data_IF_236041193471
#
_entry.id   IF_236041193471
#
_cell.length_a   1.000
_cell.length_b   1.000
_cell.length_c   1.000
_cell.angle_alpha   90.00
_cell.angle_beta   90.00
_cell.angle_gamma   90.00
#
_symmetry.space_group_name_H-M   'P 1'
#
loop_
_entity.id
_entity.type
_entity.pdbx_description
1 polymer ?
#
# COMPACT_ATOMS: atom_id res chain seq x y z
N UNK A 1 -5.79 19.16 11.68
CA UNK A 1 -4.81 17.76 12.12
C UNK A 1 -4.00 18.28 13.36
N UNK A 2 -3.52 17.44 14.08
CA UNK A 2 -2.23 18.36 14.98
C UNK A 2 -1.00 18.09 14.21
N UNK A 3 -0.76 17.66 13.05
CA UNK A 3 0.68 17.89 12.43
C UNK A 3 0.40 18.66 11.25
N UNK A 4 -0.37 19.42 10.99
CA UNK A 4 -0.47 19.93 9.08
C UNK A 4 -0.07 21.11 9.05
N UNK A 5 0.84 20.98 8.25
CA UNK A 5 1.87 21.99 7.61
C UNK A 5 0.25 22.67 6.55
N UNK A 6 -0.60 23.14 6.46
CA UNK A 6 -1.01 23.69 6.38
C UNK A 6 -1.06 23.34 4.59
N UNK A 7 -0.77 21.72 4.77
CA UNK A 7 -1.17 21.49 3.37
C UNK A 7 0.25 21.79 2.80
N UNK A 8 1.22 22.14 2.75
CA UNK A 8 2.54 22.68 2.34
C UNK A 8 3.43 21.53 2.27
N UNK A 9 3.78 20.78 0.58
CA UNK A 9 4.44 19.46 0.22
C UNK A 9 5.98 20.05 1.11
N UNK A 10 6.93 19.27 1.52
CA UNK A 10 8.16 19.34 2.34
C UNK A 10 8.94 19.53 0.28
N UNK A 11 10.11 20.08 0.36
CA UNK A 11 11.46 19.97 -0.58
C UNK A 11 11.74 18.07 -0.31
N UNK A 12 11.74 17.73 -1.56
CA UNK A 12 11.98 16.46 -1.80
C UNK A 12 13.22 16.11 -3.54
N UNK A 13 13.82 15.19 -3.49
CA UNK A 13 14.81 15.30 -4.19
C UNK A 13 13.97 14.55 -5.96
N UNK A 14 14.89 15.08 -6.56
CA UNK A 14 14.49 14.81 -7.94
C UNK A 14 13.78 13.46 -8.87
N UNK A 15 14.06 12.78 -7.81
CA UNK A 15 13.38 11.15 -7.94
C UNK A 15 12.65 11.07 -6.92
N UNK A 16 11.84 12.08 -6.72
CA UNK A 16 10.55 11.76 -5.55
C UNK A 16 9.51 12.30 -6.14
N UNK A 17 8.25 11.62 -6.09
CA UNK A 17 7.01 12.53 -6.57
C UNK A 17 6.06 12.43 -5.23
N UNK A 18 5.29 13.67 -4.74
CA UNK A 18 4.61 13.42 -4.20
C UNK A 18 3.45 13.88 -4.22
N UNK A 19 2.34 12.82 -4.33
CA UNK A 19 0.73 12.92 -4.45
C UNK A 19 0.03 13.29 -3.54
N UNK A 20 -0.51 14.91 -3.54
CA UNK A 20 -1.49 14.93 -2.80
C UNK A 20 -2.80 15.10 -3.12
N UNK A 21 -3.40 14.08 -2.44
CA UNK A 21 -4.79 14.21 -2.23
C UNK A 21 -5.53 12.23 -1.71
N UNK A 22 -6.73 12.33 -2.11
CA UNK A 22 -7.30 10.89 -1.68
C UNK A 22 -6.72 9.70 -2.77
N UNK A 23 -6.49 8.65 -2.19
CA UNK A 23 -5.93 7.32 -2.71
C UNK A 23 -7.26 7.77 -4.52
N UNK A 24 -8.03 7.06 -3.88
CA UNK A 24 -9.49 7.23 -5.01
C UNK A 24 -9.16 8.45 -6.00
N UNK A 25 -9.22 9.87 -5.48
CA UNK A 25 -8.87 10.73 -6.35
C UNK A 25 -7.35 10.34 -7.35
N UNK A 26 -6.62 10.03 -6.76
CA UNK A 26 -5.14 10.89 -7.39
C UNK A 26 -4.21 8.91 -8.13
N UNK A 27 -4.72 8.34 -7.58
CA UNK A 27 -4.15 6.74 -8.21
C UNK A 27 -4.16 7.07 -10.10
N UNK A 28 -5.97 7.05 -10.37
CA UNK A 28 -6.34 6.81 -11.66
C UNK A 28 -5.45 8.05 -12.49
N UNK A 29 -5.25 9.49 -12.15
CA UNK A 29 -4.69 9.84 -12.75
C UNK A 29 -2.83 9.78 -12.63
N UNK A 30 -2.52 9.35 -11.67
CA UNK A 30 -1.01 8.86 -11.29
C UNK A 30 -0.40 7.50 -11.59
N UNK A 31 -0.82 6.41 -12.18
CA UNK A 31 -0.77 5.50 -12.72
C UNK A 31 -0.13 5.86 -13.85
N UNK A 32 -1.21 6.17 -14.91
CA UNK A 32 -0.95 6.74 -16.62
C UNK A 32 0.31 7.04 -16.34
N UNK A 33 0.94 7.96 -15.58
CA UNK A 33 2.40 8.92 -15.44
C UNK A 33 3.45 7.83 -14.99
N UNK A 34 3.19 6.98 -14.54
CA UNK A 34 4.20 5.88 -13.80
C UNK A 34 4.61 5.20 -14.77
N UNK A 35 5.68 5.31 -15.40
CA UNK A 35 6.61 4.54 -16.54
C UNK A 35 7.10 3.11 -16.42
N UNK A 36 6.90 2.66 -14.83
CA UNK A 36 7.36 1.56 -14.23
C UNK A 36 6.78 0.41 -14.64
N UNK A 37 7.04 -0.98 -14.81
CA UNK A 37 5.90 -1.84 -15.27
C UNK A 37 5.44 -2.63 -14.69
N UNK A 38 6.64 -2.52 -12.90
CA UNK A 38 6.51 -3.70 -12.05
C UNK A 38 6.36 -2.54 -10.40
N UNK A 39 6.09 -3.05 -9.64
CA UNK A 39 6.51 -2.21 -7.69
C UNK A 39 7.98 -3.15 -7.86
N UNK A 40 8.53 -3.04 -7.14
CA UNK A 40 9.31 -3.97 -6.69
C UNK A 40 9.26 -3.71 -4.92
N UNK A 41 8.93 -2.78 -4.30
CA UNK A 41 8.42 -2.13 -2.90
C UNK A 41 7.84 -1.57 -3.14
N UNK A 42 6.07 -1.83 -1.74
CA UNK A 42 5.38 -1.13 -1.33
C UNK A 42 5.46 -0.74 0.12
N UNK A 43 5.42 0.08 0.57
CA UNK A 43 5.01 0.38 2.14
C UNK A 43 3.47 1.00 1.84
N UNK A 44 2.70 0.07 2.88
CA UNK A 44 0.98 0.51 2.74
C UNK A 44 1.26 1.10 4.72
N UNK A 45 0.98 2.27 4.61
CA UNK A 45 0.63 2.68 5.75
C UNK A 45 -0.92 3.64 5.57
N UNK A 46 -1.95 3.00 5.83
CA UNK A 46 -2.78 3.53 5.03
C UNK A 46 -4.36 3.61 6.34
N UNK A 47 -3.96 2.94 7.68
CA UNK A 47 -5.04 2.35 8.88
C UNK A 47 -6.29 1.59 8.27
N UNK A 48 -6.68 2.33 7.21
CA UNK A 48 -8.66 2.15 6.80
C UNK A 48 -8.01 0.70 5.31
N UNK A 49 -9.22 0.20 6.27
CA UNK A 49 -9.52 -1.03 4.75
C UNK A 49 -9.86 -0.70 3.40
N UNK A 50 -10.54 0.60 3.45
CA UNK A 50 -10.87 1.23 2.12
C UNK A 50 -9.98 1.94 1.33
N UNK A 51 -9.06 2.29 2.71
CA UNK A 51 -7.61 2.80 1.37
C UNK A 51 -6.47 1.55 1.41
N UNK A 52 -6.60 0.62 2.27
CA UNK A 52 -5.45 -0.34 1.62
C UNK A 52 -6.14 -1.43 0.05
N UNK A 53 -7.41 -1.52 0.17
CA UNK A 53 -7.83 -2.40 -0.43
C UNK A 53 -8.36 -0.84 -2.36
N UNK A 54 -8.36 0.13 -2.50
CA UNK A 54 -8.19 1.32 -3.36
C UNK A 54 -6.68 0.91 -4.17
N UNK A 55 -5.73 1.09 -2.90
CA UNK A 55 -4.30 0.92 -3.79
C UNK A 55 -4.07 -0.56 -3.52
N UNK A 56 -4.37 -1.17 -3.08
CA UNK A 56 -4.08 -2.73 -3.69
C UNK A 56 -4.58 -2.98 -4.90
N UNK A 57 -5.81 -2.28 -5.36
CA UNK A 57 -6.44 -2.52 -6.27
C UNK A 57 -5.85 -2.18 -7.30
N UNK A 58 -5.87 -0.79 -7.15
CA UNK A 58 -5.24 0.23 -8.34
C UNK A 58 -3.83 -0.65 -8.76
N UNK A 59 -3.22 -1.24 -7.88
CA UNK A 59 -1.58 -1.46 -8.14
C UNK A 59 -1.43 -2.69 -8.27
N UNK A 60 -2.59 -3.62 -8.68
CA UNK A 60 -2.79 -4.64 -9.03
C UNK A 60 -1.71 -5.35 -9.87
N UNK A 61 -2.19 -4.52 -11.50
CA UNK A 61 -1.26 -4.79 -12.79
C UNK A 61 0.42 -4.85 -12.40
N UNK A 62 0.67 -4.43 -11.40
CA UNK A 62 2.49 -3.92 -11.09
C UNK A 62 2.84 -4.95 -10.34
N UNK A 63 2.04 -5.42 -9.04
CA UNK A 63 2.05 -6.12 -8.23
C UNK A 63 2.42 -7.73 -8.62
N UNK A 64 4.03 -7.96 -9.21
CA UNK A 64 4.08 -9.42 -9.48
C UNK A 64 4.77 -10.50 -8.62
N UNK A 65 5.12 -11.79 -9.09
CA UNK A 65 6.15 -12.14 -8.23
C UNK A 65 7.68 -11.60 -8.10
N UNK A 66 7.70 -11.72 -6.87
CA UNK A 66 8.83 -11.13 -5.72
C UNK A 66 8.54 -9.48 -5.58
N UNK A 67 7.42 -9.16 -5.89
CA UNK A 67 7.31 -7.65 -5.40
C UNK A 67 7.31 -7.97 -3.60
N UNK A 68 7.98 -6.77 -2.72
CA UNK A 68 7.67 -7.18 -1.26
C UNK A 68 6.47 -5.67 -0.76
N UNK A 69 5.65 -6.52 -0.14
CA UNK A 69 5.02 -5.51 0.33
C UNK A 69 4.87 -5.27 2.22
N UNK A 70 5.20 -4.50 2.38
CA UNK A 70 5.00 -4.06 4.20
C UNK A 70 3.89 -3.15 4.30
N UNK A 71 3.45 -3.94 5.78
CA UNK A 71 2.22 -3.04 6.00
C UNK A 71 2.43 -2.66 7.49
N UNK A 72 1.86 -1.26 7.44
CA UNK A 72 2.69 -0.62 9.04
C UNK A 72 1.71 -1.09 10.25
N UNK A 73 0.20 -1.50 10.01
CA UNK A 73 -0.88 -1.91 11.06
C UNK A 73 -1.58 -3.18 10.55
N UNK A 74 -0.53 -4.25 10.54
CA UNK A 74 -1.01 -5.70 9.95
C UNK A 74 -1.96 -6.20 10.64
N UNK A 75 -1.26 -6.24 11.81
CA UNK A 75 -1.92 -6.96 13.44
C UNK A 75 -1.65 -6.60 15.00
N UNK A 76 -2.19 -7.72 15.88
CA UNK A 76 -1.68 -6.71 17.30
C UNK A 76 -2.66 -5.85 18.06
N UNK A 77 -3.46 -5.49 17.70
CA UNK A 77 -4.91 -4.74 17.60
C UNK A 77 -5.91 -4.77 17.45
N UNK A 78 -6.85 -4.23 18.98
CA UNK A 78 -8.26 -4.29 18.36
C UNK A 78 -9.08 -4.65 16.99
N UNK A 79 -9.81 -5.18 16.58
CA UNK A 79 -10.50 -5.07 15.01
C UNK A 79 -9.78 -5.41 14.32
N UNK A 80 -7.96 -5.43 14.34
CA UNK A 80 -7.27 -5.72 13.21
C UNK A 80 -7.32 -6.75 11.79
N UNK A 81 -8.33 -7.58 12.53
CA UNK A 81 -8.85 -7.99 11.09
C UNK A 81 -10.16 -7.56 10.12
N UNK A 82 -10.08 -6.31 10.81
CA UNK A 82 -11.13 -6.02 9.28
C UNK A 82 -10.41 -4.52 9.19
N UNK A 83 -9.08 -4.52 8.81
CA UNK A 83 -8.68 -3.25 8.51
C UNK A 83 -7.11 -3.67 6.94
N UNK A 84 -6.36 -3.47 7.05
CA UNK A 84 -5.11 -4.39 6.08
C UNK A 84 -5.31 -5.51 5.97
N UNK A 85 -5.39 -6.14 6.74
CA UNK A 85 -5.20 -7.37 6.61
C UNK A 85 -6.53 -8.24 5.70
N UNK A 86 -7.45 -7.41 5.95
CA UNK A 86 -8.94 -7.87 5.60
C UNK A 86 -8.56 -7.73 4.11
N UNK A 87 -8.17 -6.38 3.70
CA UNK A 87 -7.66 -5.65 2.39
C UNK A 87 -7.35 -6.96 1.79
N UNK A 88 -5.51 -7.58 2.20
CA UNK A 88 -4.66 -8.09 1.59
C UNK A 88 -5.17 -9.63 1.39
N UNK A 89 -6.12 -9.99 2.59
CA UNK A 89 -6.90 -11.42 2.04
C UNK A 89 -7.46 -11.49 0.85
N UNK A 90 -8.50 -10.13 1.34
CA UNK A 90 -9.46 -10.47 0.12
C UNK A 90 -8.73 -10.14 -1.46
N UNK A 91 -7.57 -9.52 -1.39
CA UNK A 91 -6.86 -9.18 -2.47
C UNK A 91 -5.87 -10.28 -3.20
N UNK A 92 -5.57 -10.84 -2.51
CA UNK A 92 -4.79 -12.41 -2.68
C UNK A 92 -5.58 -13.69 -3.18
N UNK A 93 -6.71 -13.55 -2.41
CA UNK A 93 -8.20 -14.41 -3.07
C UNK A 93 -8.62 -14.44 -4.22
N UNK A 94 -9.12 -13.21 -4.20
CA UNK A 94 -9.24 -12.26 -5.91
C UNK A 94 -8.89 -12.23 -7.31
N UNK A 95 -7.20 -12.34 -6.75
CA UNK A 95 -6.24 -12.55 -7.66
C UNK A 95 -6.07 -13.79 -8.10
N UNK A 96 -5.96 -14.95 -6.87
CA UNK A 96 -5.72 -16.39 -6.92
C UNK A 96 -4.01 -16.27 -6.99
N UNK A 97 -3.31 -15.40 -6.25
CA UNK A 97 -1.97 -14.82 -6.27
C UNK A 97 -1.41 -15.59 -4.98
N UNK A 98 -0.37 -16.36 -4.85
CA UNK A 98 0.31 -16.66 -3.21
C UNK A 98 0.93 -15.25 -3.16
N UNK A 99 1.26 -16.16 -1.43
CA UNK A 99 2.66 -14.56 -0.68
C UNK A 99 3.10 -15.67 0.18
N UNK A 100 4.23 -15.09 0.66
CA UNK A 100 5.38 -15.71 1.79
C UNK A 100 5.35 -14.34 2.86
N UNK A 101 4.90 -14.92 3.73
CA UNK A 101 5.42 -13.79 5.05
C UNK A 101 7.09 -13.94 5.31
N UNK A 102 7.79 -12.53 5.01
CA UNK A 102 9.26 -12.47 4.91
C UNK A 102 9.42 -12.03 6.41
N UNK A 103 8.85 -11.40 7.30
CA UNK A 103 9.44 -10.71 8.45
C UNK A 103 7.85 -10.45 8.96
N UNK A 104 7.67 -9.86 10.46
CA UNK A 104 6.88 -9.09 11.32
C UNK A 104 7.52 -8.44 12.18
N UNK A 105 7.01 -7.66 12.71
CA UNK A 105 7.20 -6.37 14.38
C UNK A 105 6.33 -6.79 15.40
N UNK A 106 5.99 -5.15 15.64
CA UNK A 106 5.12 -5.19 16.47
C UNK A 106 3.53 -5.29 16.36
N UNK A 107 3.58 -4.09 14.76
CA UNK A 107 2.32 -4.48 14.30
C UNK A 107 2.29 -4.70 12.61
N UNK A 108 3.87 -5.04 12.26
CA UNK A 108 3.77 -4.32 10.80
C UNK A 108 3.79 -6.07 10.85
N UNK A 109 3.87 -6.14 9.43
CA UNK A 109 4.56 -7.40 8.47
C UNK A 109 5.23 -6.97 7.28
N UNK A 110 5.93 -7.50 6.70
CA UNK A 110 6.69 -7.77 5.34
C UNK A 110 6.04 -9.11 4.43
N UNK A 111 5.22 -9.29 3.11
CA UNK A 111 5.25 -9.92 2.71
C UNK A 111 5.98 -10.18 1.25
N UNK A 112 6.30 -11.12 0.48
CA UNK A 112 6.39 -11.21 -0.92
C UNK A 112 5.31 -12.14 -1.58
N UNK A 113 5.18 -11.48 -2.44
CA UNK A 113 4.09 -11.73 -4.00
C UNK A 113 5.06 -13.07 -4.65
N UNK A 114 3.81 -14.32 -4.65
CA UNK A 114 4.78 -15.49 -5.14
C UNK A 114 3.16 -16.01 -6.37
#
# INVERSE_FOLDING_TARGET
GSFSVGGRLPAVHSNVVLVKGFFEQTLPDFLPTFSKKSVAFMHVDCDLYSATKTVLDGLAPMLIDGTIIVFDEYFNYPRWRHHEHKAFMEFIESRRTGFEYLAYAFRQVAVAIR
#
